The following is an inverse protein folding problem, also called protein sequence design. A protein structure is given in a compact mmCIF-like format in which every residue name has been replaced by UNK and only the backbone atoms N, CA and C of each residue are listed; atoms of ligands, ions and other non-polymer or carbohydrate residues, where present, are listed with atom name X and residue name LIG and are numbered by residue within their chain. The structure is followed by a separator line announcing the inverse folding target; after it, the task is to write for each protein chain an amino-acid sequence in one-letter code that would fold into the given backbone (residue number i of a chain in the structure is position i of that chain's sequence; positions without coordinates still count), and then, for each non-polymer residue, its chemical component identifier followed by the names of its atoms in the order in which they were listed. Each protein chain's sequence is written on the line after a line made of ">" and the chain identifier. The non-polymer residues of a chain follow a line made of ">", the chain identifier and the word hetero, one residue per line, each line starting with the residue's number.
data_IF_507368107585
#
_entry.id   IF_507368107585
#
_cell.length_a   1.000
_cell.length_b   1.000
_cell.length_c   1.000
_cell.angle_alpha   90.00
_cell.angle_beta   90.00
_cell.angle_gamma   90.00
#
_symmetry.space_group_name_H-M   'P 1'
#
loop_
_entity.id
_entity.type
_entity.pdbx_description
1 polymer ?
#
# COMPACT_ATOMS: atom_id res chain seq x y z
N UNK A 1 -5.61 22.37 37.02
CA UNK A 1 -5.85 22.21 35.54
C UNK A 1 -5.62 23.95 35.84
N UNK A 2 -4.87 24.75 35.44
CA UNK A 2 -4.87 26.01 34.98
C UNK A 2 -5.18 26.35 33.59
N UNK A 3 -5.65 27.66 33.59
CA UNK A 3 -6.17 28.28 32.33
C UNK A 3 -4.84 27.93 30.87
N UNK A 4 -3.41 27.94 31.21
CA UNK A 4 -2.46 27.82 30.79
C UNK A 4 -2.17 26.74 30.26
N UNK A 5 -2.98 25.32 30.67
CA UNK A 5 -2.93 23.77 30.30
C UNK A 5 -3.96 23.80 29.21
N UNK A 6 -5.23 24.39 28.69
CA UNK A 6 -5.74 24.61 27.42
C UNK A 6 -5.28 25.84 26.55
N UNK A 7 -4.17 26.58 26.45
CA UNK A 7 -3.40 27.48 25.49
C UNK A 7 -2.72 26.62 24.63
N UNK A 8 -3.04 25.75 24.02
CA UNK A 8 -2.55 25.06 22.21
C UNK A 8 -1.64 26.21 21.88
N UNK A 9 0.11 25.23 21.37
CA UNK A 9 0.71 26.32 20.91
C UNK A 9 0.28 27.12 19.97
N UNK A 10 0.39 28.38 20.11
CA UNK A 10 -0.47 29.96 19.27
C UNK A 10 0.59 29.41 17.79
N UNK A 11 0.14 28.91 16.66
CA UNK A 11 0.88 28.86 15.40
C UNK A 11 0.89 30.38 14.80
N UNK A 12 2.37 30.61 15.03
CA UNK A 12 2.95 31.97 14.81
C UNK A 12 3.22 31.57 12.85
N UNK A 13 2.29 32.33 12.37
CA UNK A 13 2.09 32.18 10.90
C UNK A 13 3.37 33.76 10.97
N UNK A 14 4.28 33.59 9.81
CA UNK A 14 5.29 34.24 9.46
C UNK A 14 4.90 34.60 8.08
N UNK A 15 4.02 35.83 8.17
CA UNK A 15 3.88 36.81 6.61
C UNK A 15 4.86 37.24 5.54
N UNK A 16 6.03 37.13 5.94
CA UNK A 16 7.28 37.06 5.65
C UNK A 16 8.19 36.02 4.84
N UNK A 17 8.20 35.66 3.83
CA UNK A 17 9.05 34.72 3.70
C UNK A 17 10.64 34.76 4.05
N UNK A 18 10.69 34.19 4.80
CA UNK A 18 12.13 34.21 5.64
C UNK A 18 13.43 34.23 4.99
N UNK A 19 13.78 35.47 4.65
CA UNK A 19 14.83 35.87 3.75
C UNK A 19 16.53 34.42 4.90
N UNK A 20 16.37 33.29 4.61
CA UNK A 20 16.65 32.02 4.63
C UNK A 20 18.42 33.08 4.80
N UNK A 21 18.88 32.79 5.99
CA UNK A 21 20.68 33.55 6.00
C UNK A 21 21.20 32.16 4.86
N UNK A 22 21.84 32.75 3.81
CA UNK A 22 22.72 32.27 2.63
C UNK A 22 24.02 31.59 3.50
N UNK A 23 23.72 30.80 4.24
CA UNK A 23 24.73 30.10 4.90
C UNK A 23 24.66 28.96 4.49
N UNK A 24 23.64 27.73 4.32
CA UNK A 24 23.63 26.37 4.02
C UNK A 24 22.73 26.50 3.00
N UNK A 25 22.53 26.72 2.05
CA UNK A 25 21.83 26.66 0.60
C UNK A 25 21.74 25.01 0.34
N UNK A 26 21.37 24.10 1.05
CA UNK A 26 21.17 22.95 0.21
C UNK A 26 20.09 22.68 -1.19
N UNK A 27 20.20 22.05 -1.98
CA UNK A 27 19.28 22.23 -2.97
C UNK A 27 17.87 22.06 -2.54
N UNK A 28 16.73 23.08 -3.09
CA UNK A 28 15.76 22.79 -2.10
C UNK A 28 14.54 21.97 -3.44
N UNK A 29 13.92 21.05 -3.32
CA UNK A 29 12.57 20.68 -3.94
C UNK A 29 11.19 20.69 -3.51
N UNK A 30 10.69 21.63 -4.07
CA UNK A 30 9.10 22.32 -3.60
C UNK A 30 8.15 21.92 -4.43
N UNK A 31 7.34 21.14 -3.53
CA UNK A 31 6.10 20.44 -4.08
C UNK A 31 5.01 21.38 -3.71
N UNK A 32 3.90 21.44 -4.94
CA UNK A 32 3.17 22.21 -4.86
C UNK A 32 1.87 21.51 -5.17
N UNK A 33 0.50 21.83 -4.06
CA UNK A 33 -0.74 20.59 -4.24
C UNK A 33 -1.43 22.10 -3.92
N UNK A 34 -2.57 22.05 -5.23
CA UNK A 34 -3.61 23.07 -5.46
C UNK A 34 -2.93 24.78 -5.87
N UNK A 35 -3.49 25.19 -5.26
CA UNK A 35 -3.00 27.00 -5.69
C UNK A 35 -2.00 27.48 -4.41
N UNK A 36 -2.85 26.69 -3.22
CA UNK A 36 -1.90 27.29 -1.75
C UNK A 36 -0.66 26.43 -0.69
N UNK A 37 -0.81 25.32 -1.40
CA UNK A 37 0.08 24.48 -0.33
C UNK A 37 1.23 24.07 -1.40
N UNK A 38 2.40 24.49 -0.25
CA UNK A 38 3.78 24.14 -0.95
C UNK A 38 4.95 23.72 0.36
N UNK A 39 5.13 22.42 0.17
CA UNK A 39 6.22 21.82 1.19
C UNK A 39 7.47 22.28 0.68
N UNK A 40 8.49 22.55 1.37
CA UNK A 40 9.54 23.07 0.99
C UNK A 40 10.76 21.73 1.70
N UNK A 41 11.59 20.84 1.13
CA UNK A 41 12.00 19.94 1.05
C UNK A 41 13.81 19.84 0.94
N UNK A 42 14.63 19.14 1.60
CA UNK A 42 15.79 19.47 1.15
C UNK A 42 16.18 18.31 0.48
N UNK A 43 17.04 18.30 -0.78
CA UNK A 43 16.98 17.09 -1.81
C UNK A 43 18.17 16.19 -0.99
N UNK A 44 18.90 16.84 0.16
CA UNK A 44 19.72 15.38 0.71
C UNK A 44 18.93 14.52 1.49
N UNK A 45 17.38 14.95 1.99
CA UNK A 45 16.47 14.26 2.89
C UNK A 45 16.17 13.49 1.71
N UNK A 46 15.80 13.49 0.39
CA UNK A 46 14.90 13.11 -0.48
C UNK A 46 15.90 11.89 -1.76
N UNK A 47 16.74 11.58 -0.94
CA UNK A 47 18.12 10.47 -1.91
C UNK A 47 17.12 9.80 -2.35
N UNK A 48 16.27 9.34 -2.39
CA UNK A 48 15.47 8.02 -2.86
C UNK A 48 13.84 8.17 -3.45
N UNK A 49 13.50 7.43 -3.83
CA UNK A 49 12.13 7.60 -4.52
C UNK A 49 10.89 7.78 -3.51
N UNK A 50 11.78 6.69 -2.61
CA UNK A 50 10.96 6.36 -1.55
C UNK A 50 10.61 7.20 -0.30
N UNK A 51 12.11 7.89 0.02
CA UNK A 51 12.87 8.82 0.96
C UNK A 51 11.26 10.09 0.70
N UNK A 52 11.20 10.71 -0.58
CA UNK A 52 10.56 11.75 -1.06
C UNK A 52 8.88 11.25 -0.61
N UNK A 53 8.91 10.02 -1.20
CA UNK A 53 7.05 9.53 -0.41
C UNK A 53 6.73 9.56 0.64
N UNK A 54 8.07 9.63 1.14
CA UNK A 54 7.52 9.20 3.08
C UNK A 54 6.89 10.52 3.44
N UNK A 55 7.01 11.96 3.07
CA UNK A 55 6.63 13.16 3.21
C UNK A 55 5.07 13.18 3.03
N UNK A 56 5.00 12.12 2.19
CA UNK A 56 3.71 12.24 1.66
C UNK A 56 2.34 11.54 2.68
N UNK A 57 2.89 10.99 3.39
CA UNK A 57 1.82 9.36 3.94
C UNK A 57 0.62 9.82 4.12
N UNK A 58 0.52 10.93 4.49
CA UNK A 58 -0.80 10.97 5.05
C UNK A 58 -1.85 11.15 4.18
N UNK A 59 -1.24 11.29 3.03
CA UNK A 59 -2.31 11.28 1.70
C UNK A 59 -2.76 9.76 1.48
N UNK A 60 -2.35 8.64 1.68
CA UNK A 60 -2.62 7.33 2.01
C UNK A 60 -3.75 7.71 2.23
N UNK A 61 -4.97 6.22 1.50
CA UNK A 61 -4.46 5.52 0.67
C UNK A 61 -4.63 6.15 -1.11
N UNK A 62 -4.99 7.55 -1.00
CA UNK A 62 -5.11 7.79 -2.54
C UNK A 62 -3.93 8.14 -3.12
N UNK A 63 -4.01 7.58 -4.44
CA UNK A 63 -3.29 8.00 -5.82
C UNK A 63 -2.73 9.29 -5.69
N UNK A 64 -1.37 9.42 -5.42
CA UNK A 64 -0.85 10.47 -5.28
C UNK A 64 0.39 10.41 -6.83
N UNK A 65 0.05 11.38 -7.39
CA UNK A 65 0.88 11.53 -9.03
C UNK A 65 1.76 12.96 -8.38
N UNK A 66 3.24 13.43 -9.23
CA UNK A 66 3.75 13.91 -8.86
C UNK A 66 4.21 14.82 -10.56
N UNK A 67 4.67 15.87 -11.01
CA UNK A 67 4.67 16.06 -12.58
C UNK A 67 5.82 17.30 -11.98
N UNK A 68 6.67 16.88 -13.14
CA UNK A 68 7.81 18.65 -13.26
C UNK A 68 7.44 19.04 -14.67
N UNK A 69 7.33 19.72 -14.94
CA UNK A 69 7.79 20.50 -16.10
C UNK A 69 6.22 19.57 -17.22
N UNK A 70 5.03 18.99 -17.01
CA UNK A 70 4.61 18.32 -17.46
C UNK A 70 4.95 16.95 -17.85
N UNK A 71 6.00 16.49 -17.26
CA UNK A 71 6.12 15.16 -17.09
C UNK A 71 6.51 14.73 -15.67
N UNK A 72 5.11 13.09 -15.54
CA UNK A 72 5.13 12.49 -14.63
C UNK A 72 6.12 11.91 -14.18
N UNK A 73 6.47 12.32 -12.60
CA UNK A 73 7.58 12.05 -11.83
C UNK A 73 7.56 10.22 -11.59
N UNK A 74 8.36 9.29 -12.04
CA UNK A 74 8.65 7.62 -11.46
C UNK A 74 9.85 7.70 -10.54
N UNK A 75 10.06 6.98 -9.80
CA UNK A 75 11.32 6.17 -9.47
C UNK A 75 12.58 6.13 -10.48
N UNK A 76 12.22 5.96 -11.85
CA UNK A 76 12.98 5.40 -12.51
C UNK A 76 13.39 7.26 -13.19
N UNK A 77 12.87 7.95 -13.30
CA UNK A 77 13.11 9.50 -13.31
C UNK A 77 13.28 10.20 -12.17
N UNK A 78 13.29 10.06 -11.18
CA UNK A 78 13.88 10.58 -10.09
C UNK A 78 15.43 10.80 -10.08
N UNK A 79 16.41 9.84 -9.88
CA UNK A 79 17.99 10.40 -10.20
C UNK A 79 18.09 11.53 -10.75
N UNK A 80 17.56 11.99 -12.49
CA UNK A 80 17.49 13.19 -12.82
C UNK A 80 17.03 14.20 -12.24
N UNK A 81 15.76 13.81 -11.63
CA UNK A 81 15.22 15.22 -10.63
C UNK A 81 16.31 16.00 -9.41
N UNK A 82 17.25 14.88 -8.90
CA UNK A 82 17.49 15.02 -7.79
C UNK A 82 19.04 15.98 -8.45
N UNK A 83 19.43 15.31 -9.62
CA UNK A 83 20.27 16.01 -9.83
C UNK A 83 19.92 17.39 -10.51
N UNK A 84 18.73 17.76 -11.05
CA UNK A 84 18.10 19.04 -10.83
C UNK A 84 18.16 19.88 -9.97
N UNK A 85 17.76 19.42 -8.85
CA UNK A 85 17.99 19.72 -7.43
C UNK A 85 18.99 20.28 -6.63
N UNK A 86 20.31 19.66 -7.30
CA UNK A 86 21.34 19.76 -6.58
C UNK A 86 22.52 20.32 -7.32
N UNK A 87 22.02 20.23 -8.52
CA UNK A 87 23.17 20.86 -9.25
C UNK A 87 23.33 22.75 -9.30
N UNK A 88 22.04 23.44 -9.03
CA UNK A 88 22.41 24.86 -8.70
C UNK A 88 21.91 25.13 -7.47
N UNK A 89 22.81 25.42 -6.81
CA UNK A 89 22.70 25.30 -5.13
C UNK A 89 21.66 26.61 -4.81
N UNK A 90 21.01 27.54 -5.87
CA UNK A 90 20.15 28.48 -5.33
C UNK A 90 18.31 28.15 -6.15
N UNK A 91 18.78 27.06 -6.72
CA UNK A 91 17.65 26.62 -7.81
C UNK A 91 16.58 25.48 -7.12
N UNK A 92 15.45 26.37 -6.98
CA UNK A 92 14.46 25.14 -6.63
C UNK A 92 13.96 24.38 -7.33
N UNK A 93 13.46 22.77 -7.42
CA UNK A 93 12.93 22.40 -8.59
C UNK A 93 11.36 22.52 -7.94
N UNK A 94 10.45 22.84 -8.92
CA UNK A 94 9.00 23.15 -8.13
C UNK A 94 8.02 21.86 -8.87
N UNK A 95 7.79 20.94 -8.10
CA UNK A 95 6.86 19.47 -8.58
C UNK A 95 5.34 19.87 -8.54
N UNK A 96 4.88 19.93 -9.18
CA UNK A 96 3.18 19.98 -8.93
C UNK A 96 3.05 18.41 -8.17
N UNK A 97 2.20 17.91 -7.25
CA UNK A 97 1.71 16.67 -6.89
C UNK A 97 0.04 17.13 -7.16
N UNK A 98 -0.54 16.21 -7.54
CA UNK A 98 -2.33 15.72 -7.79
C UNK A 98 -2.26 14.67 -7.17
N UNK A 99 -3.37 14.62 -7.08
CA UNK A 99 -4.08 13.41 -6.43
C UNK A 99 -4.60 12.47 -7.68
N UNK A 100 -3.76 11.37 -7.76
CA UNK A 100 -4.55 10.37 -8.86
C UNK A 100 -5.85 10.27 -8.77
N UNK A 101 -6.27 9.36 -10.14
CA UNK A 101 -7.94 8.79 -9.76
C UNK A 101 -8.35 6.92 -8.90
N UNK A 102 -8.97 7.43 -8.06
CA UNK A 102 -8.56 6.58 -7.02
C UNK A 102 -8.68 4.47 -8.46
N UNK A 103 -7.73 3.93 -7.68
CA UNK A 103 -8.09 2.91 -8.82
C UNK A 103 -9.69 1.90 -8.68
N UNK A 104 -10.33 1.36 -9.94
CA UNK A 104 -11.77 1.40 -10.23
C UNK A 104 -11.93 -0.06 -9.06
N UNK A 105 -13.39 0.41 -8.53
CA UNK A 105 -13.56 -0.93 -7.29
C UNK A 105 -13.32 -2.13 -8.18
N UNK A 106 -13.24 -3.12 -7.20
CA UNK A 106 -13.29 -4.35 -7.81
C UNK A 106 -14.01 -4.24 -8.45
N UNK A 107 -14.30 -5.10 -9.84
CA UNK A 107 -15.52 -5.89 -10.30
C UNK A 107 -16.49 -6.50 -9.42
N UNK A 108 -17.36 -6.29 -9.30
CA UNK A 108 -18.40 -6.43 -8.33
C UNK A 108 -19.28 -7.96 -8.69
N UNK A 109 -19.30 -9.23 -8.06
CA UNK A 109 -20.19 -10.17 -8.20
C UNK A 109 -19.50 -11.07 -9.67
N UNK A 110 -18.16 -10.90 -10.03
CA UNK A 110 -17.45 -11.03 -10.83
C UNK A 110 -15.86 -12.05 -10.34
N UNK A 111 -16.32 -12.99 -10.40
CA UNK A 111 -14.97 -13.90 -9.54
C UNK A 111 -13.60 -13.84 -10.53
N UNK A 112 -12.76 -12.63 -9.76
CA UNK A 112 -11.24 -12.40 -10.73
C UNK A 112 -10.92 -13.51 -10.99
N UNK A 113 -9.92 -13.91 -12.06
CA UNK A 113 -9.50 -14.68 -12.45
C UNK A 113 -8.16 -14.92 -11.32
N UNK A 114 -7.52 -15.88 -11.01
CA UNK A 114 -6.48 -16.03 -10.33
C UNK A 114 -5.63 -14.89 -10.77
N UNK A 115 -5.06 -13.88 -10.02
CA UNK A 115 -3.74 -13.31 -10.62
C UNK A 115 -3.39 -13.23 -11.76
N UNK A 116 -3.91 -13.13 -13.33
CA UNK A 116 -2.87 -12.85 -13.93
C UNK A 116 -2.17 -11.58 -13.96
N UNK A 117 -1.30 -11.20 -13.54
CA UNK A 117 -0.52 -9.86 -13.60
C UNK A 117 -1.19 -9.40 -14.54
N UNK A 118 -1.17 -8.08 -13.34
CA UNK A 118 -2.49 -6.90 -14.41
C UNK A 118 -1.05 -6.00 -15.42
N UNK A 119 -1.88 -6.26 -16.85
CA UNK A 119 -1.12 -6.00 -17.87
C UNK A 119 -0.90 -4.42 -17.48
N UNK A 120 0.86 -4.06 -16.91
CA UNK A 120 1.19 -3.01 -17.07
C UNK A 120 0.47 -2.08 -18.48
N UNK A 121 -0.67 -0.99 -18.35
CA UNK A 121 -0.30 0.00 -19.23
C UNK A 121 0.23 0.59 -20.02
N UNK A 122 1.69 0.27 -19.48
CA UNK A 122 2.63 0.68 -20.76
C UNK A 122 3.20 -0.58 -21.83
N UNK A 123 2.62 -0.13 -23.34
CA UNK A 123 3.28 -1.17 -23.97
C UNK A 123 4.08 -1.23 -24.17
N UNK A 124 4.85 -2.71 -23.98
CA UNK A 124 5.94 -2.97 -24.13
C UNK A 124 6.18 -4.59 -23.28
N UNK A 125 6.93 -5.51 -24.76
CA UNK A 125 6.88 -7.12 -24.63
C UNK A 125 8.18 -6.87 -23.64
N UNK A 126 7.21 -7.49 -22.24
CA UNK A 126 8.59 -7.78 -21.89
C UNK A 126 7.58 -8.98 -20.71
N UNK A 127 8.44 -10.25 -20.54
CA UNK A 127 8.15 -10.95 -19.44
C UNK A 127 7.56 -10.89 -18.45
N UNK A 128 6.29 -10.89 -17.82
CA UNK A 128 5.67 -10.42 -16.47
C UNK A 128 6.39 -11.39 -15.69
N UNK A 129 7.60 -10.96 -15.02
CA UNK A 129 8.26 -11.38 -13.24
C UNK A 129 6.79 -10.92 -12.84
N UNK A 130 6.87 -11.91 -11.97
CA UNK A 130 5.90 -11.86 -10.42
C UNK A 130 6.39 -11.64 -9.18
N UNK A 131 7.68 -11.69 -9.57
CA UNK A 131 9.02 -11.35 -8.33
C UNK A 131 9.22 -9.73 -7.77
N UNK A 132 8.68 -9.04 -8.68
CA UNK A 132 8.40 -7.23 -8.08
C UNK A 132 7.74 -6.70 -7.31
N UNK A 133 6.62 -6.91 -6.79
CA UNK A 133 5.80 -6.31 -5.96
C UNK A 133 6.32 -6.38 -4.81
N UNK A 134 7.36 -5.65 -3.96
CA UNK A 134 7.73 -5.79 -2.69
C UNK A 134 6.63 -5.68 -1.64
N UNK A 135 6.23 -6.79 -1.25
CA UNK A 135 5.02 -6.89 0.01
C UNK A 135 5.18 -6.32 1.26
N UNK A 136 4.46 -5.40 1.34
CA UNK A 136 4.07 -4.67 2.61
C UNK A 136 5.44 -4.70 4.00
N UNK A 137 4.75 -6.50 4.32
CA UNK A 137 5.21 -7.15 5.62
C UNK A 137 6.37 -7.86 5.93
N UNK A 138 6.89 -7.96 4.09
CA UNK A 138 8.39 -8.70 3.77
C UNK A 138 9.15 -7.61 3.55
N UNK A 139 8.82 -6.14 3.52
CA UNK A 139 10.15 -5.42 3.23
C UNK A 139 11.12 -5.40 4.93
N UNK A 140 11.82 -6.41 4.18
CA UNK A 140 13.38 -6.02 5.23
C UNK A 140 13.94 -5.52 5.02
N UNK A 141 14.59 -4.74 5.78
CA UNK A 141 15.69 -3.75 5.97
C UNK A 141 16.87 -4.35 5.33
N UNK A 142 17.76 -3.78 4.26
CA UNK A 142 18.67 -4.32 3.72
C UNK A 142 19.58 -5.44 4.23
N UNK A 143 19.39 -6.33 3.23
CA UNK A 143 20.85 -7.04 3.91
C UNK A 143 20.51 -8.95 3.33
N UNK A 144 19.62 -9.36 3.18
CA UNK A 144 19.06 -11.02 3.08
C UNK A 144 19.47 -11.62 1.48
N UNK A 145 20.36 -12.60 1.71
CA UNK A 145 20.59 -13.21 0.44
C UNK A 145 20.29 -14.39 -0.17
N UNK A 146 18.95 -14.50 0.65
CA UNK A 146 18.49 -15.59 0.47
C UNK A 146 16.81 -15.51 0.66
N UNK A 147 15.91 -16.46 -0.05
CA UNK A 147 14.58 -16.08 -0.33
C UNK A 147 13.86 -16.83 1.07
N UNK A 148 14.51 -17.56 1.47
CA UNK A 148 13.89 -18.38 2.51
C UNK A 148 13.98 -17.68 3.99
N UNK A 149 15.49 -17.31 3.94
CA UNK A 149 16.04 -16.67 4.88
C UNK A 149 15.01 -14.86 5.04
N UNK A 150 13.64 -14.86 3.78
CA UNK A 150 13.17 -13.20 4.14
C UNK A 150 12.20 -13.38 5.18
N UNK A 151 11.59 -14.57 5.00
CA UNK A 151 10.53 -14.73 5.63
C UNK A 151 10.34 -14.89 7.26
N UNK A 152 11.51 -15.04 7.54
CA UNK A 152 11.55 -15.92 8.76
C UNK A 152 10.90 -14.22 9.96
N UNK A 153 11.34 -13.54 9.90
CA UNK A 153 11.07 -12.35 10.83
C UNK A 153 9.43 -12.07 10.49
N UNK A 154 8.82 -12.52 9.29
CA UNK A 154 6.75 -12.80 9.42
C UNK A 154 6.60 -13.34 9.86
N UNK A 155 7.29 -14.55 9.57
CA UNK A 155 6.41 -15.91 10.45
C UNK A 155 6.41 -16.03 12.08
N UNK A 156 8.03 -15.09 12.47
CA UNK A 156 7.50 -14.95 13.73
C UNK A 156 6.75 -14.18 14.64
N UNK A 157 6.37 -12.81 13.45
CA UNK A 157 5.16 -12.41 13.82
C UNK A 157 4.08 -12.33 13.75
N UNK A 158 3.88 -13.21 12.42
CA UNK A 158 2.44 -14.04 12.56
C UNK A 158 2.29 -15.26 13.45
N UNK A 159 3.12 -15.88 13.72
CA UNK A 159 3.23 -17.00 15.21
C UNK A 159 2.85 -16.17 16.37
N UNK A 160 3.48 -15.08 17.03
CA UNK A 160 3.10 -14.16 18.41
C UNK A 160 1.90 -13.70 17.74
N UNK A 161 0.75 -13.01 16.64
CA UNK A 161 -0.05 -13.01 16.92
C UNK A 161 -1.17 -13.89 16.64
N UNK A 162 -0.92 -15.39 16.06
CA UNK A 162 -1.59 -16.28 16.60
C UNK A 162 -1.61 -16.85 18.01
N UNK A 163 -0.41 -16.81 18.31
CA UNK A 163 -0.15 -16.53 20.02
C UNK A 163 -1.54 -15.76 20.88
N UNK A 164 -1.24 -14.56 20.13
CA UNK A 164 -2.39 -13.97 20.95
C UNK A 164 -3.60 -13.93 20.83
N UNK A 165 -4.15 -14.18 19.36
CA UNK A 165 -5.48 -14.78 18.81
C UNK A 165 -5.68 -15.94 19.74
N UNK A 166 -5.33 -17.20 20.02
CA UNK A 166 -5.42 -18.11 21.01
C UNK A 166 -5.44 -18.11 22.77
N UNK A 167 -4.48 -17.36 22.86
CA UNK A 167 -4.43 -17.24 24.02
C UNK A 167 -4.97 -15.49 25.05
N UNK A 168 -4.48 -14.96 24.54
CA UNK A 168 -5.00 -13.29 25.01
C UNK A 168 -6.77 -12.55 24.60
N UNK A 169 -7.25 -13.40 23.95
CA UNK A 169 -8.49 -12.71 23.32
C UNK A 169 -9.24 -13.38 24.58
N UNK A 170 -10.45 -13.02 24.16
CA UNK A 170 -12.37 -13.55 24.85
C UNK A 170 -12.76 -14.31 24.60
N UNK A 171 -12.94 -15.58 25.31
CA UNK A 171 -13.32 -17.31 25.01
C UNK A 171 -14.31 -17.17 23.91
N UNK A 172 -15.11 -16.07 23.61
CA UNK A 172 -15.76 -16.71 22.22
C UNK A 172 -15.03 -16.20 20.61
N UNK A 173 -14.27 -15.06 20.64
CA UNK A 173 -13.61 -15.21 19.68
C UNK A 173 -12.13 -16.27 19.38
N UNK A 174 -11.19 -16.57 20.63
CA UNK A 174 -10.81 -17.57 20.98
C UNK A 174 -11.33 -18.54 20.35
N UNK A 175 -12.68 -19.31 21.13
CA UNK A 175 -13.37 -20.03 20.19
C UNK A 175 -13.37 -20.40 18.99
N UNK A 176 -14.05 -19.19 18.35
CA UNK A 176 -14.96 -19.12 17.27
C UNK A 176 -13.28 -19.13 15.80
N UNK A 177 -12.29 -18.37 16.37
CA UNK A 177 -11.13 -18.74 15.56
C UNK A 177 -10.33 -20.23 15.47
N UNK A 178 -10.37 -20.65 16.56
CA UNK A 178 -10.29 -22.23 16.85
C UNK A 178 -10.88 -23.01 15.80
N UNK A 179 -12.48 -22.59 15.66
CA UNK A 179 -13.25 -23.33 14.67
C UNK A 179 -12.75 -23.47 12.95
N UNK A 180 -12.63 -22.46 13.07
CA UNK A 180 -11.96 -21.85 11.13
C UNK A 180 -11.35 -22.83 10.74
N UNK A 181 -11.74 -23.39 9.26
CA UNK A 181 -11.01 -24.42 8.89
C UNK A 181 -10.13 -23.87 7.84
N UNK A 182 -9.17 -25.33 8.52
CA UNK A 182 -7.83 -24.54 7.48
C UNK A 182 -8.14 -24.56 6.01
N UNK A 183 -8.15 -23.94 5.49
CA UNK A 183 -7.88 -23.77 3.67
C UNK A 183 -6.81 -22.89 2.73
N UNK A 184 -6.67 -23.21 1.25
CA UNK A 184 -5.98 -22.74 0.48
C UNK A 184 -6.69 -21.31 0.03
N UNK A 185 -5.75 -20.48 -0.58
CA UNK A 185 -6.52 -19.57 -1.68
C UNK A 185 -7.14 -20.01 -2.69
N UNK A 186 -6.52 -20.97 -3.18
CA UNK A 186 -6.87 -21.78 -4.55
C UNK A 186 -7.63 -22.35 -4.12
N UNK A 187 -7.48 -23.09 -3.01
CA UNK A 187 -8.68 -24.06 -2.41
C UNK A 187 -10.39 -23.39 -2.55
N UNK A 188 -10.17 -22.23 -1.91
CA UNK A 188 -11.44 -21.25 -1.67
C UNK A 188 -12.07 -20.70 -3.13
N UNK A 189 -10.79 -20.16 -3.88
CA UNK A 189 -11.38 -19.58 -4.99
C UNK A 189 -11.97 -20.93 -6.23
N UNK A 190 -11.18 -22.45 -5.87
CA UNK A 190 -12.05 -23.16 -6.85
C UNK A 190 -13.37 -23.69 -5.52
N UNK A 191 -13.90 -23.23 -4.67
CA UNK A 191 -15.25 -23.49 -3.94
C UNK A 191 -16.43 -22.78 -4.78
N UNK A 192 -15.65 -21.09 -5.02
CA UNK A 192 -16.68 -20.30 -5.59
C UNK A 192 -16.49 -21.04 -6.56
N UNK A 193 -16.20 -20.86 -7.51
CA UNK A 193 -15.59 -21.43 -8.93
C UNK A 193 -16.96 -22.23 -8.77
N UNK A 194 -16.85 -23.49 -8.38
CA UNK A 194 -17.90 -24.46 -8.79
C UNK A 194 -19.64 -23.75 -8.02
N UNK A 195 -19.61 -23.01 -7.08
CA UNK A 195 -20.71 -22.27 -6.58
C UNK A 195 -21.00 -21.52 -7.74
N UNK A 196 -20.46 -21.22 -8.61
CA UNK A 196 -21.00 -20.63 -9.95
C UNK A 196 -21.82 -21.27 -10.50
N UNK A 197 -21.85 -22.33 -10.90
CA UNK A 197 -22.55 -23.52 -12.05
C UNK A 197 -23.56 -23.71 -11.03
N UNK A 198 -23.84 -24.11 -9.94
CA UNK A 198 -24.57 -24.12 -9.36
C UNK A 198 -25.82 -23.21 -8.54
N UNK A 199 -25.04 -21.91 -8.79
CA UNK A 199 -26.04 -20.70 -8.89
C UNK A 199 -26.60 -20.21 -9.59
N UNK A 200 -25.77 -20.51 -11.32
CA UNK A 200 -26.55 -20.35 -12.46
C UNK A 200 -28.17 -22.03 -12.68
N UNK A 201 -27.79 -22.86 -12.29
CA UNK A 201 -29.17 -23.96 -11.99
C UNK A 201 -29.75 -23.74 -11.39
N UNK A 202 -29.84 -22.95 -9.61
CA UNK A 202 -31.13 -22.81 -9.28
C UNK A 202 -31.93 -21.69 -9.20
N UNK A 203 -31.32 -20.47 -10.06
CA UNK A 203 -31.71 -19.69 -10.54
C UNK A 203 -32.93 -18.64 -9.70
N UNK A 204 -32.25 -18.35 -8.37
CA UNK A 204 -33.13 -18.06 -7.32
C UNK A 204 -32.07 -17.09 -6.87
N UNK A 205 -32.86 -16.03 -6.93
CA UNK A 205 -32.47 -14.34 -6.56
C UNK A 205 -31.37 -14.10 -5.01
N UNK A 206 -32.09 -14.89 -4.25
CA UNK A 206 -31.15 -15.03 -2.95
C UNK A 206 -29.93 -15.78 -2.67
N UNK A 207 -30.16 -16.81 -3.63
CA UNK A 207 -29.01 -17.85 -3.70
C UNK A 207 -28.03 -17.08 -4.28
N UNK A 208 -28.49 -16.23 -5.61
CA UNK A 208 -27.41 -15.45 -6.28
C UNK A 208 -26.45 -14.06 -5.55
N UNK A 209 -27.53 -13.66 -4.84
CA UNK A 209 -27.04 -12.59 -3.75
C UNK A 209 -25.98 -13.00 -2.52
N UNK A 210 -26.36 -13.99 -2.21
CA UNK A 210 -25.48 -14.87 -1.17
C UNK A 210 -23.83 -15.35 -1.28
N UNK A 211 -23.85 -15.40 -3.04
CA UNK A 211 -22.80 -16.05 -3.74
C UNK A 211 -22.11 -14.66 -4.11
N UNK A 212 -22.80 -13.76 -4.54
CA UNK A 212 -22.11 -12.76 -5.11
C UNK A 212 -21.52 -11.62 -3.86
N UNK A 213 -22.06 -11.57 -2.10
CA UNK A 213 -21.11 -11.17 -1.29
C UNK A 213 -20.34 -12.02 -1.03
N UNK A 214 -20.15 -13.45 -1.38
CA UNK A 214 -19.08 -13.95 -0.84
C UNK A 214 -17.99 -13.89 -2.15
N UNK A 215 -18.15 -13.66 -3.54
CA UNK A 215 -17.00 -13.37 -4.18
C UNK A 215 -16.99 -11.87 -3.90
N UNK A 216 -17.71 -10.53 -3.51
CA UNK A 216 -17.23 -9.70 -3.68
C UNK A 216 -16.09 -9.53 -2.40
N UNK A 217 -16.37 -10.50 -0.94
CA UNK A 217 -15.52 -10.49 0.17
C UNK A 217 -14.22 -11.10 0.04
N UNK A 218 -14.15 -12.26 -0.97
CA UNK A 218 -13.22 -12.81 -1.44
C UNK A 218 -12.07 -11.87 -2.40
N UNK A 219 -12.53 -11.19 -3.62
CA UNK A 219 -11.82 -10.03 -3.89
C UNK A 219 -11.25 -8.94 -3.53
N UNK A 220 -11.85 -8.72 -2.29
CA UNK A 220 -11.41 -7.54 -1.26
C UNK A 220 -10.49 -8.23 -0.86
N UNK A 221 -9.85 -9.37 -0.01
CA UNK A 221 -9.43 -9.99 0.91
C UNK A 221 -8.47 -10.37 -0.01
N UNK A 222 -8.23 -10.88 -1.16
CA UNK A 222 -7.61 -11.12 -2.00
C UNK A 222 -6.42 -10.37 -2.85
N UNK A 223 -7.16 -8.75 -2.92
CA UNK A 223 -6.34 -7.57 -3.00
C UNK A 223 -5.49 -7.12 -1.46
N UNK A 224 -6.32 -7.08 -0.28
CA UNK A 224 -5.81 -6.89 1.24
C UNK A 224 -4.42 -7.67 1.11
N UNK A 225 -4.57 -9.56 0.74
CA UNK A 225 -3.76 -10.28 0.98
C UNK A 225 -2.19 -10.20 0.06
N UNK A 226 -2.41 -10.26 -1.44
CA UNK A 226 -1.53 -10.03 -1.88
C UNK A 226 -0.74 -8.51 -1.90
N UNK A 227 -1.54 -7.35 -1.37
CA UNK A 227 -0.84 -6.42 -1.25
C UNK A 227 0.41 -6.05 0.06
N UNK A 228 -0.35 -7.21 1.30
CA UNK A 228 0.75 -6.95 2.57
C UNK A 228 1.52 -8.75 2.49
N UNK A 229 1.51 -9.56 1.72
CA UNK A 229 1.95 -11.22 2.00
C UNK A 229 1.68 -11.86 0.65
N UNK A 230 3.39 -12.77 0.33
CA UNK A 230 3.56 -13.11 -0.88
C UNK A 230 2.67 -14.28 -0.76
N UNK A 231 2.56 -14.52 -2.33
CA UNK A 231 1.36 -15.43 -2.47
C UNK A 231 1.85 -17.04 -2.46
N UNK A 232 3.26 -16.95 -2.62
CA UNK A 232 3.98 -18.08 -2.19
C UNK A 232 4.27 -18.64 -0.27
N UNK A 233 3.55 -17.54 0.44
CA UNK A 233 3.43 -17.50 1.71
C UNK A 233 2.46 -18.13 2.38
N UNK A 234 2.51 -19.42 3.10
CA UNK A 234 1.68 -20.17 3.53
C UNK A 234 2.24 -19.69 5.14
N UNK A 235 1.20 -19.50 5.82
CA UNK A 235 1.35 -19.40 7.76
C UNK A 235 -0.18 -20.16 8.15
N UNK A 236 -0.27 -20.84 8.75
CA UNK A 236 -1.50 -21.01 9.76
C UNK A 236 -2.70 -19.92 10.10
N UNK A 237 -2.35 -19.10 10.25
CA UNK A 237 -3.19 -17.64 10.31
C UNK A 237 -3.62 -17.38 8.74
N UNK A 238 -3.27 -17.20 7.72
CA UNK A 238 -3.63 -16.83 6.54
C UNK A 238 -4.37 -18.36 5.95
N UNK A 239 -3.89 -19.48 6.71
CA UNK A 239 -5.07 -20.53 5.48
C UNK A 239 -6.39 -21.20 6.82
N UNK A 240 -6.24 -20.22 8.17
CA UNK A 240 -7.55 -20.40 8.89
C UNK A 240 -8.65 -19.01 8.92
N UNK A 241 -8.07 -17.84 7.77
CA UNK A 241 -8.55 -16.85 7.26
C UNK A 241 -9.31 -16.82 6.32
N UNK A 242 -8.08 -17.96 5.05
CA UNK A 242 -9.11 -18.56 3.79
C UNK A 242 -10.32 -20.02 4.31
N UNK A 243 -10.25 -20.44 5.08
CA UNK A 243 -11.15 -21.59 5.41
C UNK A 243 -12.23 -20.79 6.58
N UNK A 244 -12.44 -19.46 6.94
CA UNK A 244 -13.72 -19.17 7.90
C UNK A 244 -14.72 -18.75 7.00
#
# INVERSE_FOLDING_TARGET
>A
MTREDLQGQALEIKEQPSRASASEAQGRILVAYGESVVWSLEAKACQTWFAFLSHFQAFWPQTIEFWHKDKGITAETWPKILRLASTVQSMSVKIIMKLGSQPDPPPRSILRSEPQILPNSHGGKGKSRIDEFTHVLTLVSRGFKSTQARFAPLEAQLSAAESFLTAETTYSNRKAYKICQTSTRSECYGYLAGLADQVEDKAADDVRRAYDEKVDIFNAADVIYTFFLPMDFADPMSSKFWGA
#
